data_IF_443889225124
#
_entry.id   IF_443889225124
#
_cell.length_a   1.000
_cell.length_b   1.000
_cell.length_c   1.000
_cell.angle_alpha   90.00
_cell.angle_beta   90.00
_cell.angle_gamma   90.00
#
_symmetry.space_group_name_H-M   'P 1'
#
loop_
_entity.id
_entity.type
_entity.pdbx_description
1 polymer ?
#
# COMPACT_ATOMS: atom_id res chain seq x y z
N UNK A 1 51.98 -19.40 3.56
CA UNK A 1 51.68 -18.31 1.91
C UNK A 1 50.70 -19.48 1.51
N UNK A 2 51.05 -20.93 1.26
CA UNK A 2 50.12 -22.16 0.24
C UNK A 2 48.51 -21.92 0.41
N UNK A 3 48.20 -22.29 1.82
CA UNK A 3 47.25 -21.80 1.97
C UNK A 3 46.26 -20.42 1.76
N UNK A 4 46.74 -19.55 1.84
CA UNK A 4 46.46 -18.16 1.58
C UNK A 4 46.03 -18.07 -0.74
N UNK A 5 46.87 -18.76 -1.12
CA UNK A 5 46.66 -18.62 -2.37
C UNK A 5 45.51 -20.17 -2.84
N UNK A 6 45.72 -20.87 -2.36
CA UNK A 6 44.66 -21.78 -2.33
C UNK A 6 43.00 -21.16 -1.96
N UNK A 7 43.02 -20.90 -1.21
CA UNK A 7 42.20 -19.85 -1.16
C UNK A 7 41.06 -19.14 -1.88
N UNK A 8 42.51 -18.03 -2.76
CA UNK A 8 42.31 -16.60 -3.64
C UNK A 8 41.77 -17.73 -4.83
N UNK A 9 42.49 -18.70 -4.80
CA UNK A 9 42.18 -19.53 -6.70
C UNK A 9 40.71 -20.10 -6.19
N UNK A 10 40.11 -20.72 -4.89
CA UNK A 10 38.97 -20.92 -5.06
C UNK A 10 38.02 -20.18 -4.94
N UNK A 11 38.04 -19.11 -4.38
CA UNK A 11 37.37 -17.74 -4.38
C UNK A 11 37.49 -16.76 -5.55
N UNK A 12 37.86 -17.73 -6.50
CA UNK A 12 38.24 -16.71 -7.85
C UNK A 12 36.99 -17.32 -8.89
N UNK A 13 37.72 -18.94 -8.56
CA UNK A 13 36.49 -20.30 -9.50
C UNK A 13 34.93 -20.10 -9.29
N UNK A 14 34.71 -19.64 -7.65
CA UNK A 14 33.57 -19.85 -7.36
C UNK A 14 33.05 -18.44 -7.80
N UNK A 15 33.98 -17.41 -8.09
CA UNK A 15 33.21 -15.95 -8.78
C UNK A 15 33.52 -16.26 -10.05
N UNK A 16 34.21 -17.15 -10.81
CA UNK A 16 33.75 -17.21 -12.30
C UNK A 16 33.22 -18.26 -12.95
N UNK A 17 32.39 -19.32 -12.06
CA UNK A 17 31.61 -20.02 -12.50
C UNK A 17 30.19 -19.24 -12.05
N UNK A 18 30.17 -18.58 -11.32
CA UNK A 18 28.74 -17.34 -11.29
C UNK A 18 28.87 -16.10 -12.16
N UNK A 19 29.85 -15.65 -12.39
CA UNK A 19 30.01 -14.89 -13.75
C UNK A 19 29.14 -15.16 -14.79
N UNK A 20 28.92 -16.51 -15.32
CA UNK A 20 28.25 -17.32 -16.39
C UNK A 20 26.62 -16.60 -16.51
N UNK A 21 26.54 -15.41 -16.56
CA UNK A 21 25.38 -14.76 -16.25
C UNK A 21 23.99 -15.68 -16.97
N UNK A 22 24.48 -15.72 -18.06
CA UNK A 22 23.25 -16.68 -18.71
C UNK A 22 22.62 -18.04 -18.42
N UNK A 23 23.72 -18.71 -17.68
CA UNK A 23 22.96 -20.00 -17.24
C UNK A 23 22.51 -19.84 -15.48
N UNK A 24 22.38 -18.66 -15.45
CA UNK A 24 21.57 -18.47 -14.20
C UNK A 24 20.82 -17.83 -14.09
N UNK A 25 20.09 -17.16 -15.55
CA UNK A 25 18.86 -16.49 -15.84
C UNK A 25 17.80 -17.91 -16.33
N UNK A 26 18.33 -18.90 -16.85
CA UNK A 26 17.65 -19.64 -17.26
C UNK A 26 16.76 -20.88 -15.78
N UNK A 27 17.45 -20.83 -15.13
CA UNK A 27 16.58 -21.95 -13.91
C UNK A 27 15.81 -20.86 -12.77
N UNK A 28 15.86 -19.58 -13.50
CA UNK A 28 14.65 -18.84 -12.35
C UNK A 28 13.40 -18.53 -12.86
N UNK A 29 12.36 -19.35 -11.77
CA UNK A 29 10.90 -19.39 -12.56
C UNK A 29 10.83 -17.38 -12.93
N UNK A 30 9.61 -17.37 -14.13
CA UNK A 30 9.65 -15.95 -14.29
C UNK A 30 8.70 -15.05 -13.55
N UNK A 31 9.19 -14.59 -12.48
CA UNK A 31 8.64 -13.79 -11.46
C UNK A 31 8.05 -12.23 -12.67
N UNK A 32 7.25 -12.73 -13.18
CA UNK A 32 6.71 -11.51 -14.48
C UNK A 32 6.15 -10.08 -13.91
N UNK A 33 5.33 -10.21 -12.36
CA UNK A 33 5.70 -9.14 -12.08
C UNK A 33 6.92 -8.09 -11.32
N UNK A 34 7.90 -8.80 -11.43
CA UNK A 34 9.03 -8.13 -10.23
C UNK A 34 10.00 -7.53 -11.68
N UNK A 35 9.96 -8.29 -12.67
CA UNK A 35 10.29 -7.92 -13.68
C UNK A 35 10.00 -6.74 -14.23
N UNK A 36 8.36 -6.65 -14.02
CA UNK A 36 7.73 -4.67 -14.62
C UNK A 36 8.08 -4.24 -13.55
N UNK A 37 8.26 -4.45 -12.26
CA UNK A 37 8.51 -3.66 -11.00
C UNK A 37 9.59 -2.73 -11.18
N UNK A 38 9.50 -1.82 -11.16
CA UNK A 38 10.44 -0.33 -11.45
C UNK A 38 11.11 -0.29 -10.06
N UNK A 39 12.55 -0.62 -10.41
CA UNK A 39 13.40 -0.88 -8.94
C UNK A 39 14.00 1.16 -9.09
N UNK A 40 14.55 1.54 -7.85
CA UNK A 40 15.07 2.46 -7.01
C UNK A 40 16.02 1.92 -6.30
N UNK A 41 17.36 2.26 -6.64
CA UNK A 41 18.49 2.54 -5.99
C UNK A 41 18.69 3.48 -4.71
N UNK A 42 18.85 2.52 -3.62
CA UNK A 42 19.43 3.71 -2.09
C UNK A 42 20.70 3.09 -1.51
N UNK A 43 21.48 4.40 -2.02
CA UNK A 43 22.57 4.12 -1.43
C UNK A 43 22.53 4.20 0.14
N UNK A 44 21.91 5.13 0.89
CA UNK A 44 21.73 5.28 2.41
C UNK A 44 20.93 4.03 2.79
N UNK A 45 19.54 3.13 2.40
CA UNK A 45 19.08 2.13 2.79
C UNK A 45 17.76 2.46 3.36
N UNK A 46 17.04 3.85 3.10
CA UNK A 46 16.29 4.68 3.62
C UNK A 46 15.57 5.30 2.34
N UNK A 47 14.19 5.19 2.19
CA UNK A 47 13.62 5.98 0.98
C UNK A 47 12.75 6.89 1.79
N UNK A 48 12.67 8.02 0.93
CA UNK A 48 11.94 8.93 1.89
C UNK A 48 10.65 9.67 1.17
N UNK A 49 9.41 9.07 1.58
CA UNK A 49 8.03 10.15 0.27
C UNK A 49 7.74 11.20 1.27
N UNK A 50 8.04 12.41 0.80
CA UNK A 50 7.25 13.55 0.67
C UNK A 50 5.49 13.19 0.40
N UNK A 51 5.20 12.97 1.32
CA UNK A 51 3.49 13.22 1.29
C UNK A 51 3.18 14.15 1.30
N UNK A 52 2.21 14.96 1.34
CA UNK A 52 1.03 16.23 1.97
C UNK A 52 0.52 14.93 3.01
N UNK A 53 0.58 15.81 4.47
CA UNK A 53 0.28 14.66 5.67
C UNK A 53 -1.15 14.14 5.21
N UNK A 54 -1.40 13.08 4.79
CA UNK A 54 -2.22 11.60 5.23
C UNK A 54 -2.20 11.31 6.39
N UNK A 55 -2.60 11.48 7.20
CA UNK A 55 -2.48 10.87 8.83
C UNK A 55 -2.33 9.97 8.39
N UNK A 56 -1.37 8.77 9.14
CA UNK A 56 -1.04 7.27 9.12
C UNK A 56 -2.14 7.31 9.65
N UNK A 57 -3.56 6.45 8.86
CA UNK A 57 -4.38 5.92 9.51
C UNK A 57 -3.68 4.66 10.04
N UNK A 58 -3.33 4.69 11.34
CA UNK A 58 -3.43 3.41 12.56
C UNK A 58 -4.69 3.00 12.67
N UNK A 59 -5.57 2.05 12.03
CA UNK A 59 -5.91 1.45 12.02
C UNK A 59 -6.41 0.70 13.74
N UNK A 60 -5.44 1.13 14.40
CA UNK A 60 -5.48 0.79 16.32
C UNK A 60 -6.71 2.21 16.70
N UNK A 61 -7.45 1.69 17.57
CA UNK A 61 -8.21 2.27 18.53
C UNK A 61 -7.31 3.13 19.19
N UNK A 62 -7.60 4.78 18.90
CA UNK A 62 -6.87 5.78 19.55
C UNK A 62 -7.18 5.51 21.34
N UNK A 63 -6.38 5.13 21.86
CA UNK A 63 -6.90 5.41 23.38
C UNK A 63 -6.63 6.78 24.06
N UNK A 64 -7.25 6.87 25.17
CA UNK A 64 -7.64 8.66 25.87
C UNK A 64 -6.26 9.01 26.02
N UNK A 65 -5.39 8.12 25.99
CA UNK A 65 -3.46 9.01 26.05
C UNK A 65 -3.06 8.86 24.70
N UNK A 66 -3.72 8.54 23.62
CA UNK A 66 -3.29 9.13 22.36
C UNK A 66 -4.05 9.94 21.70
N UNK A 67 -5.25 9.80 22.21
CA UNK A 67 -5.77 11.38 22.03
C UNK A 67 -5.01 12.39 21.60
N UNK A 68 -3.88 12.69 23.09
CA UNK A 68 -3.17 13.78 22.93
C UNK A 68 -2.06 13.95 21.92
N UNK A 69 -2.07 12.77 21.20
CA UNK A 69 -1.33 12.99 19.66
C UNK A 69 -1.66 13.48 18.77
N UNK A 70 -3.33 13.87 18.80
CA UNK A 70 -4.12 14.16 17.06
C UNK A 70 -3.61 15.67 17.00
N UNK A 71 -3.68 15.92 15.87
CA UNK A 71 -2.76 17.31 15.55
C UNK A 71 -3.87 18.62 16.06
N UNK A 72 -5.51 18.31 16.56
CA UNK A 72 -5.87 18.96 16.74
C UNK A 72 -5.78 19.39 18.09
N UNK A 73 -4.98 18.76 19.12
CA UNK A 73 -4.89 18.81 20.43
C UNK A 73 -3.00 19.34 20.96
N UNK A 74 -2.61 19.69 19.71
CA UNK A 74 -0.92 20.34 20.04
C UNK A 74 -1.60 21.80 19.97
N UNK A 75 -2.75 22.44 19.21
CA UNK A 75 -3.09 23.82 20.03
C UNK A 75 -3.98 24.26 21.33
N UNK A 76 -3.75 23.25 21.90
CA UNK A 76 -4.60 23.46 23.34
C UNK A 76 -3.61 22.72 24.38
N UNK A 77 -3.61 23.25 25.20
CA UNK A 77 -2.58 23.23 26.56
C UNK A 77 -2.73 21.76 27.19
N UNK A 78 -1.81 21.19 28.15
CA UNK A 78 -2.50 20.16 28.65
C UNK A 78 -3.44 20.04 29.66
N UNK A 79 -4.07 21.18 30.34
CA UNK A 79 -4.86 21.34 31.49
C UNK A 79 -6.40 21.77 30.73
N UNK A 80 -6.38 21.96 29.47
CA UNK A 80 -7.62 21.82 28.33
C UNK A 80 -7.73 20.64 27.76
N UNK A 81 -6.82 20.03 27.33
CA UNK A 81 -6.92 18.51 26.80
C UNK A 81 -7.40 17.79 27.94
N UNK A 82 -7.11 17.82 29.22
CA UNK A 82 -7.53 16.98 30.55
C UNK A 82 -8.94 17.23 30.65
N UNK A 83 -8.82 18.94 30.11
CA UNK A 83 -10.47 19.30 30.37
C UNK A 83 -11.74 18.60 29.42
N UNK A 84 -11.36 19.02 28.40
CA UNK A 84 -11.43 18.26 26.94
C UNK A 84 -12.24 17.03 27.45
N UNK A 85 -11.03 15.88 27.55
CA UNK A 85 -11.41 14.72 27.75
C UNK A 85 -12.62 14.50 28.72
N UNK A 86 -12.03 15.57 30.22
CA UNK A 86 -13.10 15.17 31.26
C UNK A 86 -14.33 15.30 31.26
N UNK A 87 -15.09 16.24 30.20
CA UNK A 87 -16.10 16.75 29.40
C UNK A 87 -16.65 15.94 28.35
N UNK A 88 -15.99 15.07 27.61
CA UNK A 88 -16.54 13.92 26.98
C UNK A 88 -16.76 12.92 27.15
N UNK A 89 -18.17 12.53 26.46
CA UNK A 89 -18.77 11.47 26.43
C UNK A 89 -18.03 10.27 25.56
N UNK A 90 -17.92 8.82 25.49
CA UNK A 90 -17.02 7.97 24.45
C UNK A 90 -18.74 7.48 23.82
N UNK A 91 -18.76 7.37 22.78
CA UNK A 91 -19.83 7.19 21.67
C UNK A 91 -19.37 5.90 21.00
N UNK A 92 -20.08 4.72 20.82
CA UNK A 92 -19.65 3.48 20.12
C UNK A 92 -20.59 3.46 18.65
N UNK A 93 -20.70 3.50 17.52
CA UNK A 93 -20.99 3.39 16.59
C UNK A 93 -21.19 2.23 15.61
N UNK A 94 -22.23 1.64 15.24
CA UNK A 94 -22.64 0.49 14.43
C UNK A 94 -22.44 0.70 13.24
N UNK A 95 -22.29 0.04 12.17
CA UNK A 95 -22.28 -0.27 10.89
C UNK A 95 -23.71 0.41 10.27
N UNK A 96 -23.37 1.45 9.52
CA UNK A 96 -24.62 1.79 8.60
C UNK A 96 -25.45 3.09 9.54
N UNK A 97 -24.88 3.15 11.07
CA UNK A 97 -25.41 4.34 11.94
C UNK A 97 -25.30 5.96 11.28
N UNK A 98 -26.48 6.25 11.32
CA UNK A 98 -26.55 7.63 10.80
C UNK A 98 -26.37 8.64 11.86
N UNK A 99 -25.52 9.88 12.01
CA UNK A 99 -25.70 10.63 12.62
C UNK A 99 -25.99 11.78 12.17
N UNK A 100 -26.67 12.29 12.65
CA UNK A 100 -27.24 13.90 12.40
C UNK A 100 -27.42 15.03 13.37
N UNK A 101 -26.82 15.92 12.68
CA UNK A 101 -26.43 17.01 13.90
C UNK A 101 -27.74 17.97 13.68
N UNK A 102 -28.88 17.78 14.64
CA UNK A 102 -30.11 18.59 14.98
C UNK A 102 -29.18 19.96 15.25
N UNK A 103 -30.53 20.96 15.12
CA UNK A 103 -30.01 22.13 15.23
C UNK A 103 -30.23 22.47 16.76
N UNK A 104 -30.89 21.82 17.68
CA UNK A 104 -30.37 21.68 18.99
C UNK A 104 -29.22 21.46 19.57
N UNK A 105 -28.70 20.07 18.94
CA UNK A 105 -27.50 19.43 19.92
C UNK A 105 -26.56 19.72 18.65
N UNK A 106 -26.19 20.63 18.37
CA UNK A 106 -24.91 20.85 17.82
C UNK A 106 -23.39 20.23 18.79
N UNK A 107 -23.09 19.31 18.72
CA UNK A 107 -22.04 18.60 19.08
C UNK A 107 -20.76 18.45 18.47
N UNK A 108 -19.56 18.26 19.14
CA UNK A 108 -18.33 17.89 18.25
C UNK A 108 -17.76 16.83 18.54
N UNK A 109 -17.26 16.34 17.46
CA UNK A 109 -17.06 14.69 17.69
C UNK A 109 -15.81 14.96 17.08
N UNK A 110 -14.61 13.62 17.51
CA UNK A 110 -13.30 13.52 17.38
C UNK A 110 -13.50 11.79 17.02
N UNK A 111 -13.00 11.27 15.91
CA UNK A 111 -12.93 9.87 15.82
C UNK A 111 -11.84 9.54 16.64
N UNK A 112 -11.87 8.15 17.39
CA UNK A 112 -11.15 7.57 17.66
C UNK A 112 -10.95 6.02 17.47
N UNK A 113 -11.34 5.73 16.37
CA UNK A 113 -11.72 4.31 15.99
C UNK A 113 -12.67 3.79 14.94
N UNK A 114 -12.62 3.47 13.88
CA UNK A 114 -13.38 3.22 12.64
C UNK A 114 -13.52 4.35 11.74
N UNK A 115 -14.13 3.89 10.48
CA UNK A 115 -14.30 5.02 9.22
C UNK A 115 -15.88 5.60 8.79
N UNK A 116 -16.25 7.03 9.01
CA UNK A 116 -17.02 7.61 8.63
C UNK A 116 -17.25 8.34 7.48
N UNK A 117 -18.18 8.16 6.86
CA UNK A 117 -18.51 9.11 5.60
C UNK A 117 -19.35 10.52 6.14
N UNK A 118 -18.76 11.68 5.68
CA UNK A 118 -19.44 12.62 5.63
C UNK A 118 -20.42 13.01 4.24
N UNK A 119 -21.89 13.18 4.52
CA UNK A 119 -22.64 13.15 3.47
C UNK A 119 -23.71 14.22 3.43
N UNK A 120 -23.81 15.03 2.40
CA UNK A 120 -24.23 16.12 2.05
C UNK A 120 -25.56 15.52 1.07
N UNK A 121 -27.22 15.93 2.07
CA UNK A 121 -27.99 15.67 0.98
C UNK A 121 -28.40 17.26 0.12
N UNK A 122 -28.73 16.45 -1.65
CA UNK A 122 -28.37 17.67 -2.19
C UNK A 122 -29.93 18.05 -2.13
N UNK A 123 -29.79 19.04 -3.20
CA UNK A 123 -31.16 19.59 -3.72
C UNK A 123 -32.48 18.32 -4.15
N UNK A 124 -31.82 17.36 -4.75
CA UNK A 124 -33.05 16.01 -4.45
C UNK A 124 -33.12 14.68 -3.60
N UNK A 125 -32.69 15.35 -2.26
CA UNK A 125 -32.36 14.67 -1.14
C UNK A 125 -31.72 13.15 -1.31
N UNK A 126 -30.96 13.33 -2.47
CA UNK A 126 -29.61 12.00 -2.38
C UNK A 126 -28.73 12.36 -2.07
N UNK A 127 -28.08 11.24 -1.08
CA UNK A 127 -27.07 11.38 -0.37
C UNK A 127 -25.49 11.27 -1.34
N UNK A 128 -24.47 12.65 -0.95
CA UNK A 128 -23.41 12.64 -1.76
C UNK A 128 -21.97 12.43 -0.53
N UNK A 129 -21.43 11.56 -1.04
CA UNK A 129 -20.64 11.35 -0.04
C UNK A 129 -19.19 12.71 -0.34
N UNK A 130 -18.69 13.41 0.53
CA UNK A 130 -18.21 14.57 0.42
C UNK A 130 -16.82 14.47 1.16
N UNK A 131 -16.72 13.31 2.11
CA UNK A 131 -15.36 13.35 2.78
C UNK A 131 -15.57 11.93 3.62
N UNK A 132 -14.40 10.95 3.70
CA UNK A 132 -14.15 10.08 4.35
C UNK A 132 -13.42 10.35 5.45
N UNK A 133 -13.87 10.33 6.52
CA UNK A 133 -13.02 10.47 8.27
C UNK A 133 -13.15 9.34 9.10
N UNK A 134 -11.37 9.59 9.66
CA UNK A 134 -11.21 8.43 10.02
C UNK A 134 -10.37 8.79 11.42
N UNK A 135 -9.69 7.68 12.04
CA UNK A 135 -9.52 7.72 13.65
C UNK A 135 -8.84 9.16 13.70
N UNK A 136 -8.95 10.19 14.70
CA UNK A 136 -7.47 11.51 14.23
C UNK A 136 -8.41 12.46 13.93
N UNK A 137 -9.56 12.79 12.84
CA UNK A 137 -10.70 13.50 12.58
C UNK A 137 -11.51 13.84 13.45
N UNK A 138 -12.27 15.08 13.04
CA UNK A 138 -12.98 15.55 13.41
C UNK A 138 -14.55 15.82 13.08
N UNK A 139 -15.53 16.10 13.34
CA UNK A 139 -16.48 17.04 12.80
C UNK A 139 -17.49 17.48 13.57
N UNK A 140 -18.62 18.30 13.60
CA UNK A 140 -19.51 19.07 14.10
C UNK A 140 -18.84 20.21 14.48
N UNK A 141 -19.61 20.98 15.30
CA UNK A 141 -19.36 22.15 15.96
C UNK A 141 -19.61 24.04 14.84
N UNK A 142 -20.67 23.24 13.91
CA UNK A 142 -20.41 23.84 12.74
C UNK A 142 -21.50 25.49 13.12
N UNK A 143 -22.48 25.60 13.79
CA UNK A 143 -23.29 26.87 14.00
C UNK A 143 -21.84 27.37 14.81
N UNK A 144 -21.47 26.55 16.01
CA UNK A 144 -20.27 27.65 16.71
C UNK A 144 -19.03 28.24 15.94
N UNK A 145 -19.29 27.60 14.73
CA UNK A 145 -17.85 27.85 13.96
C UNK A 145 -18.66 29.26 13.00
N UNK A 146 -20.25 29.42 12.67
CA UNK A 146 -20.96 30.40 12.07
C UNK A 146 -20.98 29.64 10.53
N UNK A 147 -21.02 28.78 10.52
CA UNK A 147 -22.02 27.59 8.98
C UNK A 147 -23.39 27.42 9.67
N UNK A 148 -24.26 28.64 8.12
CA UNK A 148 -25.52 28.38 7.72
C UNK A 148 -25.90 26.68 7.06
N UNK A 149 -27.03 26.29 7.19
CA UNK A 149 -27.59 25.45 6.45
C UNK A 149 -26.67 23.71 6.71
N UNK A 150 -25.99 23.76 7.57
CA UNK A 150 -25.34 22.38 8.54
C UNK A 150 -26.47 21.38 8.69
N UNK A 151 -27.43 21.60 8.65
CA UNK A 151 -28.59 20.66 8.78
C UNK A 151 -28.52 19.29 7.55
N UNK A 152 -28.20 19.47 6.60
CA UNK A 152 -28.33 18.71 5.44
C UNK A 152 -27.22 18.01 5.11
N UNK A 153 -26.12 18.34 6.78
CA UNK A 153 -25.22 17.78 6.32
C UNK A 153 -25.27 15.65 7.73
N UNK A 154 -24.47 14.77 7.41
CA UNK A 154 -25.19 14.09 8.17
C UNK A 154 -23.84 12.52 7.97
N UNK A 155 -23.82 12.42 8.90
CA UNK A 155 -22.41 11.55 9.12
C UNK A 155 -22.83 9.65 8.93
N UNK A 156 -22.63 9.08 8.34
CA UNK A 156 -22.74 7.60 8.08
C UNK A 156 -21.11 6.79 8.32
N UNK A 157 -21.47 5.57 9.25
CA UNK A 157 -20.58 5.10 10.07
C UNK A 157 -20.51 4.18 8.88
N UNK A 158 -19.44 3.81 7.79
CA UNK A 158 -18.62 3.06 7.02
C UNK A 158 -17.91 1.26 7.85
N UNK A 159 -17.33 1.74 8.45
CA UNK A 159 -16.72 0.73 9.44
C UNK A 159 -17.07 1.61 11.03
N UNK A 160 -17.43 0.03 11.79
CA UNK A 160 -17.72 0.37 13.22
C UNK A 160 -16.59 1.00 13.90
N UNK A 161 -16.66 1.81 14.98
CA UNK A 161 -15.85 1.99 15.97
C UNK A 161 -16.71 3.32 16.93
N UNK A 162 -15.56 3.80 17.58
CA UNK A 162 -15.87 4.71 18.42
C UNK A 162 -15.53 6.43 18.58
N UNK A 163 -15.75 7.17 18.80
CA UNK A 163 -15.73 8.31 18.80
C UNK A 163 -16.25 9.03 20.24
N UNK A 164 -15.48 10.39 20.68
CA UNK A 164 -15.53 11.28 21.48
C UNK A 164 -16.39 12.15 21.21
N UNK A 165 -17.37 12.34 21.88
CA UNK A 165 -18.60 13.33 21.85
C UNK A 165 -18.46 14.42 23.05
N UNK A 166 -18.00 15.80 22.09
CA UNK A 166 -17.33 17.18 23.33
C UNK A 166 -19.27 18.24 23.15
N UNK A 167 -19.27 18.48 24.37
CA UNK A 167 -20.27 19.61 24.39
C UNK A 167 -20.27 20.46 23.89
N UNK A 168 -21.10 21.35 23.56
CA UNK A 168 -21.16 22.61 22.72
C UNK A 168 -20.42 23.95 23.38
N UNK A 169 -20.57 23.77 24.92
CA UNK A 169 -20.25 25.11 26.00
C UNK A 169 -18.70 24.73 25.78
N UNK A 170 -18.10 23.63 26.15
CA UNK A 170 -17.11 23.44 26.15
C UNK A 170 -15.86 23.61 24.80
N UNK A 171 -16.95 22.85 23.71
CA UNK A 171 -16.31 23.50 22.35
C UNK A 171 -16.25 24.89 22.32
N UNK A 172 -17.04 25.81 22.45
CA UNK A 172 -17.06 27.31 22.31
C UNK A 172 -15.91 27.74 23.13
N UNK A 173 -15.64 27.35 24.32
CA UNK A 173 -14.66 27.81 24.96
C UNK A 173 -13.26 27.78 24.37
N UNK A 174 -12.90 26.38 23.56
CA UNK A 174 -12.21 26.50 22.86
C UNK A 174 -11.66 27.25 21.69
N UNK A 175 -13.28 27.49 21.44
CA UNK A 175 -13.08 28.42 19.43
C UNK A 175 -12.43 29.99 20.13
N UNK A 176 -12.16 29.93 21.68
CA UNK A 176 -11.89 31.52 21.62
C UNK A 176 -10.22 31.75 21.57
N UNK A 177 -9.60 30.76 21.11
CA UNK A 177 -8.04 30.82 20.94
C UNK A 177 -8.51 30.76 19.25
N UNK A 178 -7.73 32.29 18.77
CA UNK A 178 -8.01 32.66 17.85
C UNK A 178 -6.90 31.13 16.08
N UNK A 179 -5.67 30.82 16.97
CA UNK A 179 -5.23 29.47 16.42
C UNK A 179 -6.06 28.23 16.17
N UNK A 180 -6.54 27.64 17.55
CA UNK A 180 -7.39 26.63 17.84
C UNK A 180 -8.63 27.05 16.18
N UNK A 181 -9.37 27.94 16.78
CA UNK A 181 -10.41 28.14 15.42
C UNK A 181 -10.29 28.03 14.28
N UNK A 182 -8.98 28.83 14.17
CA UNK A 182 -8.65 29.25 12.36
C UNK A 182 -8.49 27.52 11.83
N UNK A 183 -7.53 26.68 12.77
CA UNK A 183 -7.26 25.15 12.29
C UNK A 183 -8.14 24.32 11.73
N UNK A 184 -9.42 24.59 12.81
CA UNK A 184 -10.84 23.75 12.85
C UNK A 184 -11.48 24.34 11.66
N UNK A 185 -11.60 25.75 11.76
CA UNK A 185 -12.10 26.50 10.50
C UNK A 185 -11.81 25.57 8.88
N UNK A 186 -10.20 25.87 8.81
CA UNK A 186 -9.76 25.15 7.78
C UNK A 186 -9.79 24.02 7.39
N UNK A 187 -9.43 23.07 8.54
CA UNK A 187 -9.98 21.78 8.41
C UNK A 187 -11.20 21.14 7.62
N UNK A 188 -12.28 21.84 8.15
CA UNK A 188 -13.80 21.81 7.77
C UNK A 188 -14.18 22.28 6.31
N UNK A 189 -13.54 23.10 5.84
CA UNK A 189 -13.06 23.90 4.39
C UNK A 189 -12.40 22.40 3.67
N UNK A 190 -11.15 22.55 4.03
CA UNK A 190 -10.71 21.35 3.21
C UNK A 190 -11.14 19.88 3.39
N UNK A 191 -12.31 19.18 3.77
CA UNK A 191 -13.06 17.88 3.43
C UNK A 191 -14.06 18.15 2.39
N UNK A 192 -14.37 19.55 1.99
CA UNK A 192 -14.94 19.67 1.07
C UNK A 192 -13.78 19.80 -0.78
N UNK A 193 -12.67 19.75 -0.31
CA UNK A 193 -11.38 20.07 -1.01
C UNK A 193 -10.62 18.89 -1.38
N UNK A 194 -10.62 18.11 -0.08
CA UNK A 194 -9.76 16.65 -0.26
C UNK A 194 -10.02 15.43 -1.32
N UNK A 195 -9.35 16.00 -2.72
CA UNK A 195 -9.31 14.72 -3.42
C UNK A 195 -8.37 13.99 -3.04
N UNK A 196 -8.27 12.35 -3.06
CA UNK A 196 -8.06 11.28 -2.93
C UNK A 196 -6.43 11.01 -3.66
N UNK A 197 -6.18 11.94 -4.42
CA UNK A 197 -5.42 11.87 -5.44
C UNK A 197 -4.00 12.45 -4.85
N UNK A 198 -3.61 12.89 -3.56
CA UNK A 198 -2.73 13.77 -2.34
C UNK A 198 -2.06 15.03 -3.50
N UNK A 199 -2.54 15.53 -4.37
CA UNK A 199 -2.55 16.71 -4.88
C UNK A 199 -2.87 17.94 -4.37
N UNK A 200 -1.94 19.02 -4.17
CA UNK A 200 -2.39 20.46 -3.32
C UNK A 200 -3.29 20.81 -4.78
N UNK A 201 -4.13 21.60 -4.28
CA UNK A 201 -5.01 22.41 -4.46
C UNK A 201 -4.01 23.44 -4.61
N UNK A 202 -3.66 23.94 -6.13
CA UNK A 202 -3.34 25.35 -6.06
C UNK A 202 -4.32 26.26 -6.80
N UNK A 203 -4.30 27.35 -6.16
CA UNK A 203 -4.83 28.15 -6.69
C UNK A 203 -4.25 29.02 -7.93
N UNK A 204 -5.09 28.32 -8.93
CA UNK A 204 -4.78 29.16 -10.42
C UNK A 204 -5.89 30.07 -10.47
N UNK A 205 -5.19 31.10 -10.75
CA UNK A 205 -6.19 32.35 -11.88
C UNK A 205 -5.73 32.48 -13.08
N UNK A 206 -6.48 32.04 -13.83
CA UNK A 206 -6.60 32.67 -15.22
C UNK A 206 -7.63 34.06 -15.20
N UNK A 207 -6.61 35.38 -15.68
CA UNK A 207 -7.30 36.08 -15.82
C UNK A 207 -6.40 37.13 -16.92
N UNK A 208 -7.36 37.73 -18.38
CA UNK A 208 -6.70 38.32 -19.25
C UNK A 208 -6.95 40.14 -19.20
N UNK A 209 -7.11 40.73 -18.08
CA UNK A 209 -6.90 41.71 -18.18
C UNK A 209 -6.39 42.16 -16.65
N UNK A 210 -5.52 42.57 -16.66
CA UNK A 210 -4.59 43.57 -15.53
C UNK A 210 -4.09 42.32 -14.71
N UNK A 211 -2.22 42.57 -14.50
CA UNK A 211 -1.38 41.35 -13.46
C UNK A 211 -2.20 41.68 -12.43
N UNK A 212 -3.46 40.40 -12.42
CA UNK A 212 -4.11 40.14 -10.48
C UNK A 212 -2.46 39.75 -9.77
N UNK A 213 -2.61 40.42 -8.45
CA UNK A 213 -1.41 39.82 -7.28
C UNK A 213 -1.88 38.60 -7.35
N UNK A 214 -0.64 37.09 -7.73
CA UNK A 214 -1.00 35.84 -7.85
C UNK A 214 -1.09 35.46 -6.73
N UNK A 215 -1.87 34.71 -5.86
CA UNK A 215 -2.04 33.96 -4.58
C UNK A 215 -0.57 33.68 -4.63
N UNK A 216 0.06 33.89 -3.21
CA UNK A 216 1.17 32.85 -3.13
C UNK A 216 0.12 31.48 -2.08
N UNK A 217 0.61 30.60 -3.02
CA UNK A 217 1.10 29.18 -2.65
C UNK A 217 1.81 28.55 -1.47
N UNK A 218 1.90 28.70 -0.69
CA UNK A 218 2.46 27.46 0.54
C UNK A 218 2.24 26.07 0.28
N UNK A 219 3.60 25.69 0.33
CA UNK A 219 3.67 24.02 0.25
C UNK A 219 4.16 23.92 1.85
N UNK A 220 3.50 23.17 2.82
CA UNK A 220 3.93 23.24 3.96
C UNK A 220 5.34 22.17 3.99
N UNK A 221 5.75 22.67 4.74
CA UNK A 221 7.09 21.50 4.81
C UNK A 221 6.61 20.41 5.31
N UNK A 222 6.71 19.20 4.99
CA UNK A 222 6.77 17.87 5.71
C UNK A 222 8.13 17.52 6.67
N UNK A 223 7.71 18.14 8.18
CA UNK A 223 8.92 17.66 9.20
C UNK A 223 9.25 16.77 9.84
N UNK A 224 8.22 15.59 8.95
CA UNK A 224 8.22 14.05 9.01
C UNK A 224 7.66 13.41 7.88
N UNK A 225 8.70 13.58 7.21
CA UNK A 225 8.67 12.12 5.65
C UNK A 225 8.08 10.60 6.32
N UNK A 226 7.64 10.29 5.35
CA UNK A 226 7.72 9.13 5.77
C UNK A 226 8.69 8.18 5.21
N UNK A 227 9.35 7.54 5.88
CA UNK A 227 10.46 6.81 5.96
C UNK A 227 10.21 5.42 5.93
N UNK A 228 10.79 4.51 4.32
CA UNK A 228 10.75 3.36 4.46
C UNK A 228 12.19 2.81 4.29
N UNK A 229 12.69 2.08 5.08
CA UNK A 229 13.78 1.18 5.08
C UNK A 229 13.46 -0.02 4.34
N UNK A 230 14.88 -0.55 3.92
CA UNK A 230 15.15 -1.80 3.18
C UNK A 230 15.00 -3.08 4.13
N UNK A 231 13.84 -4.13 3.91
CA UNK A 231 13.89 -5.21 4.78
C UNK A 231 15.00 -6.59 4.43
N UNK A 232 15.14 -7.37 5.46
CA UNK A 232 16.16 -8.64 4.67
C UNK A 232 15.66 -9.84 5.36
N UNK A 233 15.81 -10.52 3.53
CA UNK A 233 15.74 -11.76 3.95
C UNK A 233 16.91 -12.60 3.93
N UNK A 234 16.84 -13.66 4.94
CA UNK A 234 18.53 -13.98 5.00
C UNK A 234 18.14 -15.41 5.31
N UNK A 235 19.50 -16.64 5.07
CA UNK A 235 18.92 -17.79 4.93
C UNK A 235 20.68 -18.72 5.46
N UNK A 236 20.95 -19.62 5.96
CA UNK A 236 22.11 -20.13 6.12
C UNK A 236 22.25 -21.63 5.42
N UNK A 237 23.17 -21.80 4.40
CA UNK A 237 23.30 -23.06 3.36
C UNK A 237 24.36 -23.16 4.16
N UNK A 238 24.61 -24.65 4.99
CA UNK A 238 25.12 -25.36 5.27
C UNK A 238 26.40 -26.44 4.50
N UNK A 239 27.49 -26.24 3.93
CA UNK A 239 27.61 -27.53 2.72
C UNK A 239 29.28 -27.94 3.68
N UNK A 240 28.90 -29.77 3.97
CA UNK A 240 30.22 -30.75 4.20
C UNK A 240 30.81 -30.54 3.09
N UNK A 241 32.54 -30.07 3.38
CA UNK A 241 33.58 -29.95 2.81
C UNK A 241 34.52 -31.33 2.88
N UNK A 242 34.13 -32.42 2.03
CA UNK A 242 33.98 -33.37 2.03
C UNK A 242 35.56 -33.17 0.62
N UNK A 243 37.21 -33.70 0.72
CA UNK A 243 37.44 -33.12 -0.40
C UNK A 243 37.24 -33.59 -1.73
N UNK A 244 36.87 -35.03 -1.72
CA UNK A 244 35.93 -35.47 -3.01
C UNK A 244 34.81 -34.53 -3.78
N UNK A 245 34.16 -34.36 -3.07
CA UNK A 245 33.29 -33.10 -3.39
C UNK A 245 33.37 -32.07 -3.91
N UNK A 246 34.89 -31.36 -3.22
CA UNK A 246 35.02 -30.29 -4.10
C UNK A 246 35.26 -30.17 -5.13
N UNK A 247 36.05 -31.48 -5.99
CA UNK A 247 36.43 -31.73 -7.04
C UNK A 247 35.49 -32.70 -8.22
N UNK A 248 34.19 -32.54 -7.71
CA UNK A 248 33.36 -33.94 -8.13
C UNK A 248 32.39 -33.17 -9.06
N UNK A 249 33.59 -33.11 -10.90
CA UNK A 249 32.73 -32.64 -11.97
C UNK A 249 32.38 -33.61 -12.64
N UNK A 250 31.22 -33.42 -13.18
CA UNK A 250 30.07 -32.49 -13.83
C UNK A 250 29.17 -32.09 -12.54
N UNK A 251 29.25 -32.41 -11.60
CA UNK A 251 28.14 -32.52 -10.88
C UNK A 251 28.08 -31.25 -9.56
N UNK A 252 28.62 -30.15 -9.30
CA UNK A 252 28.94 -29.18 -8.47
C UNK A 252 27.79 -28.98 -7.47
N UNK A 253 27.54 -29.95 -6.52
CA UNK A 253 26.62 -29.94 -5.13
C UNK A 253 26.47 -28.49 -4.66
N UNK A 254 27.47 -27.77 -4.49
CA UNK A 254 27.06 -26.10 -3.97
C UNK A 254 26.37 -25.39 -4.90
N UNK A 255 26.79 -25.15 -5.88
CA UNK A 255 26.29 -24.34 -6.83
C UNK A 255 24.59 -24.87 -6.86
N UNK A 256 24.46 -26.21 -7.05
CA UNK A 256 22.88 -26.55 -7.21
C UNK A 256 22.13 -25.95 -6.04
N UNK A 257 22.59 -26.64 -5.08
CA UNK A 257 22.22 -26.30 -3.54
C UNK A 257 21.95 -24.47 -3.77
N UNK A 258 23.22 -23.92 -3.84
CA UNK A 258 23.09 -22.63 -3.81
C UNK A 258 22.05 -21.94 -4.58
N UNK A 259 21.67 -22.12 -5.75
CA UNK A 259 20.77 -22.39 -6.85
C UNK A 259 19.33 -22.42 -6.45
N UNK A 260 19.13 -23.22 -5.40
CA UNK A 260 17.80 -23.92 -4.92
C UNK A 260 17.75 -22.63 -3.88
N UNK A 261 18.13 -22.27 -3.69
CA UNK A 261 18.28 -21.52 -2.04
C UNK A 261 18.03 -19.88 -2.62
N UNK A 262 18.81 -19.66 -3.12
CA UNK A 262 18.42 -18.33 -4.26
C UNK A 262 17.47 -18.39 -4.69
N UNK A 263 16.26 -19.35 -5.28
CA UNK A 263 15.08 -19.16 -5.98
C UNK A 263 14.66 -19.20 -4.92
N UNK A 264 14.41 -19.96 -3.88
CA UNK A 264 13.30 -19.75 -2.65
C UNK A 264 13.54 -18.59 -1.69
N UNK A 265 14.91 -17.78 -2.11
CA UNK A 265 15.02 -16.36 -1.00
C UNK A 265 13.72 -15.15 -2.00
N UNK A 266 14.16 -15.05 -3.67
CA UNK A 266 13.38 -14.68 -4.66
C UNK A 266 12.01 -14.97 -4.48
N UNK A 267 11.68 -16.33 -4.30
CA UNK A 267 10.09 -16.62 -4.21
C UNK A 267 9.76 -15.92 -2.79
N UNK A 268 10.06 -16.26 -1.83
CA UNK A 268 9.74 -15.17 -0.16
C UNK A 268 10.24 -14.25 -0.61
N UNK A 269 10.82 -13.20 -1.24
CA UNK A 269 10.78 -12.12 -1.48
C UNK A 269 9.57 -11.23 -2.35
N UNK A 270 8.96 -12.08 -3.30
CA UNK A 270 7.67 -11.94 -3.70
C UNK A 270 6.26 -11.84 -3.49
N UNK A 271 6.51 -12.81 -1.89
CA UNK A 271 5.65 -13.41 -1.31
C UNK A 271 5.76 -12.22 -0.49
N UNK A 272 6.29 -11.12 0.31
CA UNK A 272 6.35 -10.31 1.40
C UNK A 272 6.31 -9.26 0.69
N UNK A 273 6.32 -8.75 -0.44
CA UNK A 273 5.97 -7.50 -1.54
C UNK A 273 4.51 -7.56 -1.65
N UNK A 274 3.28 -8.87 -1.56
CA UNK A 274 2.37 -8.45 -1.73
C UNK A 274 1.94 -9.04 -0.14
N UNK A 275 2.05 -10.05 0.59
CA UNK A 275 1.48 -10.54 1.77
C UNK A 275 2.35 -9.89 3.57
N UNK A 276 3.25 -8.95 3.45
CA UNK A 276 4.01 -8.45 4.26
C UNK A 276 2.67 -7.58 4.95
N UNK A 277 2.42 -7.83 6.45
CA UNK A 277 1.67 -7.05 7.48
C UNK A 277 1.57 -6.03 7.31
N UNK A 278 3.24 -5.19 7.41
CA UNK A 278 3.57 -3.99 7.83
C UNK A 278 3.05 -2.83 6.24
N UNK A 279 4.21 -3.38 5.21
CA UNK A 279 4.14 -3.04 3.83
C UNK A 279 3.84 -3.64 2.96
N UNK A 280 3.26 -4.97 2.87
CA UNK A 280 2.81 -5.66 1.38
C UNK A 280 1.28 -5.36 0.79
N UNK A 281 2.12 -5.16 -0.49
CA UNK A 281 1.13 -4.09 -1.84
C UNK A 281 -0.70 -4.59 -1.15
N UNK A 282 -1.10 -5.59 -0.90
CA UNK A 282 -2.42 -5.83 -0.47
C UNK A 282 -2.88 -5.20 0.50
N UNK A 283 -2.37 -4.98 1.60
CA UNK A 283 -2.68 -4.33 2.91
C UNK A 283 -2.60 -3.02 2.93
N UNK A 284 -1.51 -2.35 2.13
CA UNK A 284 -1.45 -0.74 1.39
C UNK A 284 -2.82 -0.39 0.68
N UNK A 285 -3.73 -1.57 0.35
CA UNK A 285 -5.18 -0.68 -0.17
C UNK A 285 -5.91 -0.33 0.08
N UNK A 286 -5.95 1.10 0.30
CA UNK A 286 -7.04 1.79 0.89
C UNK A 286 -8.47 1.33 0.98
N UNK A 287 -9.42 1.45 1.87
CA UNK A 287 -10.78 0.76 1.91
C UNK A 287 -11.74 1.07 0.54
N UNK A 288 -11.77 2.28 0.29
CA UNK A 288 -12.46 3.06 -0.77
C UNK A 288 -11.90 2.81 -1.99
N UNK A 289 -10.19 2.06 -2.06
CA UNK A 289 -10.16 1.43 -3.73
C UNK A 289 -10.37 -0.24 -3.45
N UNK A 290 -11.14 -0.55 -2.64
CA UNK A 290 -11.14 -1.82 -2.80
C UNK A 290 -13.13 -2.23 -2.88
N UNK A 291 -12.93 -2.87 -4.17
CA UNK A 291 -14.74 -3.53 -4.78
C UNK A 291 -14.68 -4.73 -4.81
N UNK A 292 -15.90 -5.37 -4.64
CA UNK A 292 -16.77 -6.74 -4.60
C UNK A 292 -17.06 -7.02 -6.07
N UNK A 293 -16.64 -8.66 -6.50
CA UNK A 293 -17.43 -8.79 -7.68
C UNK A 293 -18.81 -8.70 -7.58
N UNK A 294 -20.15 -8.73 -8.14
CA UNK A 294 -21.56 -8.75 -8.65
C UNK A 294 -22.07 -10.04 -8.50
N UNK A 295 -21.37 -11.06 -9.33
CA UNK A 295 -21.50 -12.19 -9.59
C UNK A 295 -21.21 -13.61 -9.52
N UNK A 296 -20.15 -13.21 -8.84
CA UNK A 296 -19.01 -14.25 -8.07
C UNK A 296 -17.48 -14.53 -8.93
N UNK A 297 -17.38 -14.67 -10.56
CA UNK A 297 -16.57 -14.25 -10.91
C UNK A 297 -16.50 -12.94 -11.96
N UNK A 298 -14.78 -12.60 -12.10
CA UNK A 298 -14.32 -11.31 -12.46
C UNK A 298 -15.19 -11.31 -13.82
N UNK A 299 -16.03 -10.07 -13.63
CA UNK A 299 -16.82 -9.54 -15.06
C UNK A 299 -16.09 -8.82 -15.63
N UNK A 300 -16.13 -8.49 -17.10
CA UNK A 300 -15.63 -7.04 -17.74
C UNK A 300 -15.68 -5.89 -17.16
N UNK A 301 -17.04 -5.82 -17.18
CA UNK A 301 -17.48 -4.52 -16.25
C UNK A 301 -16.80 -3.99 -14.69
N UNK A 302 -16.65 -5.63 -13.90
CA UNK A 302 -15.74 -5.36 -12.81
C UNK A 302 -14.13 -4.78 -13.01
N UNK A 303 -13.50 -5.61 -13.98
CA UNK A 303 -12.23 -4.94 -14.64
C UNK A 303 -12.44 -3.46 -14.90
N UNK A 304 -13.33 -3.17 -15.99
CA UNK A 304 -13.49 -1.78 -16.38
C UNK A 304 -13.92 -0.46 -15.05
N UNK A 305 -14.60 -0.99 -13.88
CA UNK A 305 -14.31 -0.19 -12.94
C UNK A 305 -13.12 0.00 -11.89
N UNK A 306 -12.55 -1.26 -12.01
CA UNK A 306 -11.19 -1.67 -11.37
C UNK A 306 -10.05 -0.72 -11.82
N UNK A 307 -10.12 -0.15 -13.30
CA UNK A 307 -9.22 0.15 -14.12
C UNK A 307 -9.58 1.86 -13.70
N UNK A 308 -10.93 1.88 -13.63
CA UNK A 308 -11.55 3.39 -13.33
C UNK A 308 -10.75 4.06 -12.23
N UNK A 309 -10.64 3.20 -11.03
CA UNK A 309 -10.35 3.78 -9.89
C UNK A 309 -8.58 4.57 -10.05
N UNK A 310 -7.89 3.44 -11.19
CA UNK A 310 -6.92 3.87 -11.71
C UNK A 310 -6.55 4.69 -12.83
N UNK A 311 -7.68 5.38 -13.35
CA UNK A 311 -7.94 6.18 -14.49
C UNK A 311 -6.55 7.22 -14.59
N UNK A 312 -5.67 7.63 -14.22
CA UNK A 312 -4.18 7.96 -14.29
C UNK A 312 -2.99 7.12 -14.89
N UNK A 313 -2.90 6.30 -14.85
CA UNK A 313 -2.07 5.20 -15.91
C UNK A 313 -1.88 4.27 -15.46
N UNK A 314 -3.00 2.92 -15.50
CA UNK A 314 -2.98 1.60 -15.14
C UNK A 314 -1.81 0.90 -15.43
N UNK A 315 -0.71 0.55 -14.99
CA UNK A 315 0.32 -0.45 -15.43
C UNK A 315 -0.12 -1.96 -16.23
N UNK A 316 -0.36 -2.30 -15.00
CA UNK A 316 -0.39 -3.68 -14.49
C UNK A 316 -1.69 -4.36 -13.63
N UNK A 317 -2.42 -5.09 -14.10
CA UNK A 317 -3.22 -6.23 -13.14
C UNK A 317 -2.53 -7.22 -12.62
N UNK A 318 -2.21 -7.59 -11.50
CA UNK A 318 -1.67 -9.16 -10.44
C UNK A 318 -2.77 -9.97 -10.40
N UNK A 319 -2.84 -11.06 -10.96
CA UNK A 319 -4.05 -11.70 -10.19
C UNK A 319 -3.29 -13.55 -9.99
N UNK A 320 -4.01 -14.20 -9.20
CA UNK A 320 -3.92 -15.41 -9.50
C UNK A 320 -3.83 -15.92 -11.00
N UNK A 321 -3.51 -17.19 -10.92
CA UNK A 321 -3.28 -17.83 -12.46
C UNK A 321 -4.79 -17.85 -12.57
N UNK A 322 -5.07 -18.79 -11.24
CA UNK A 322 -7.15 -18.94 -11.69
C UNK A 322 -8.21 -18.51 -11.50
N UNK A 323 -7.82 -16.83 -11.33
CA UNK A 323 -8.69 -16.07 -11.32
C UNK A 323 -8.69 -15.73 -12.50
N UNK A 324 -7.40 -15.58 -13.61
CA UNK A 324 -7.17 -14.96 -15.06
C UNK A 324 -8.08 -15.96 -15.59
N UNK A 325 -7.62 -16.96 -15.37
CA UNK A 325 -8.68 -18.15 -16.32
C UNK A 325 -10.27 -18.38 -16.24
N UNK A 326 -10.73 -17.65 -14.73
CA UNK A 326 -11.86 -17.55 -14.66
C UNK A 326 -12.96 -16.26 -15.54
N UNK A 327 -11.57 -15.06 -15.35
CA UNK A 327 -12.29 -13.81 -15.88
C UNK A 327 -11.88 -14.50 -17.62
N UNK A 328 -10.98 -15.03 -18.28
CA UNK A 328 -10.93 -15.22 -19.72
C UNK A 328 -12.16 -15.80 -20.21
N UNK A 329 -12.89 -17.26 -19.01
CA UNK A 329 -13.78 -17.73 -19.60
C UNK A 329 -15.58 -17.27 -19.36
N UNK A 330 -15.37 -16.18 -18.50
CA UNK A 330 -16.60 -15.06 -18.55
C UNK A 330 -16.58 -14.01 -19.42
N UNK A 331 -15.47 -13.51 -20.05
CA UNK A 331 -15.44 -12.85 -21.71
C UNK A 331 -15.52 -13.59 -22.54
N UNK A 332 -15.11 -14.72 -22.71
CA UNK A 332 -15.35 -16.10 -23.45
C UNK A 332 -17.07 -16.20 -24.12
N UNK A 333 -17.47 -16.23 -22.50
CA UNK A 333 -19.30 -16.23 -22.68
C UNK A 333 -20.15 -15.33 -23.24
N UNK A 334 -19.11 -14.07 -22.73
CA UNK A 334 -19.86 -12.50 -22.85
C UNK A 334 -19.91 -12.41 -24.55
N UNK A 335 -19.17 -13.35 -25.24
CA UNK A 335 -18.57 -12.99 -26.11
C UNK A 335 -17.56 -11.56 -26.94
N UNK A 336 -16.97 -11.50 -25.38
CA UNK A 336 -15.75 -10.13 -25.64
C UNK A 336 -14.30 -10.75 -25.27
N UNK A 337 -13.79 -11.76 -26.31
CA UNK A 337 -12.25 -12.51 -26.04
C UNK A 337 -11.32 -11.23 -25.90
N UNK A 338 -10.52 -11.36 -24.77
CA UNK A 338 -9.33 -11.02 -24.57
C UNK A 338 -8.44 -10.78 -24.92
N UNK A 339 -7.50 -9.66 -25.33
CA UNK A 339 -6.69 -10.11 -26.55
C UNK A 339 -5.35 -10.31 -25.39
N UNK A 340 -4.50 -11.17 -26.43
CA UNK A 340 -3.45 -11.60 -25.83
C UNK A 340 -2.32 -10.68 -26.62
N UNK A 341 -1.36 -10.36 -25.87
CA UNK A 341 -0.15 -9.77 -26.28
C UNK A 341 1.27 -10.60 -25.55
N UNK A 342 2.45 -10.70 -26.63
CA UNK A 342 3.50 -11.08 -26.20
C UNK A 342 4.44 -10.14 -25.34
N UNK A 343 4.67 -10.57 -23.93
CA UNK A 343 5.56 -9.46 -23.03
C UNK A 343 6.58 -10.27 -22.47
N UNK A 344 7.78 -10.14 -22.31
CA UNK A 344 8.85 -10.62 -21.10
C UNK A 344 8.98 -12.21 -21.36
N UNK A 345 8.98 -12.66 -22.80
CA UNK A 345 8.88 -14.39 -23.77
C UNK A 345 7.47 -14.68 -23.21
N UNK A 346 6.15 -14.38 -22.72
CA UNK A 346 5.35 -14.64 -22.15
C UNK A 346 4.00 -14.59 -22.69
N UNK A 347 2.62 -15.21 -23.04
CA UNK A 347 1.84 -14.39 -23.63
C UNK A 347 1.13 -14.63 -22.44
N UNK A 348 0.72 -12.82 -22.60
CA UNK A 348 -0.36 -11.95 -21.47
C UNK A 348 -1.43 -11.88 -21.81
N UNK A 349 -2.72 -12.01 -21.16
CA UNK A 349 -3.73 -11.70 -21.59
C UNK A 349 -4.09 -10.43 -21.09
N UNK A 350 -4.46 -9.28 -21.94
CA UNK A 350 -4.70 -8.10 -21.63
C UNK A 350 -6.18 -7.25 -21.52
N UNK A 351 -6.61 -6.79 -20.49
CA UNK A 351 -8.00 -5.96 -20.73
C UNK A 351 -7.82 -4.45 -21.19
N UNK A 352 -8.31 -3.75 -21.88
CA UNK A 352 -8.00 -2.52 -22.45
C UNK A 352 -6.74 -1.99 -22.18
N UNK A 353 -5.88 -2.98 -23.41
CA UNK A 353 -4.63 -2.43 -22.87
C UNK A 353 -3.42 -2.97 -22.05
N UNK A 354 -4.17 -2.50 -20.92
CA UNK A 354 -3.60 -3.27 -19.47
C UNK A 354 -2.96 -5.05 -19.11
N UNK A 355 -1.93 -5.67 -19.14
CA UNK A 355 -1.30 -6.71 -19.14
C UNK A 355 -2.17 -6.91 -17.76
N UNK A 356 -2.46 -8.63 -17.98
CA UNK A 356 -2.62 -9.28 -16.91
C UNK A 356 -1.59 -10.07 -16.40
N UNK A 357 -1.14 -9.98 -15.54
CA UNK A 357 0.23 -10.71 -14.70
C UNK A 357 -0.19 -11.99 -14.16
N UNK A 358 -0.12 -12.94 -14.37
CA UNK A 358 -0.34 -14.16 -13.25
C UNK A 358 0.97 -14.46 -11.58
N UNK A 359 0.61 -13.90 -10.81
CA UNK A 359 1.07 -14.30 -9.78
C UNK A 359 0.07 -15.14 -8.71
N UNK A 360 1.15 -16.28 -8.36
CA UNK A 360 0.84 -17.31 -7.46
C UNK A 360 0.72 -16.60 -6.13
N UNK A 361 1.43 -15.57 -5.47
CA UNK A 361 1.67 -15.06 -4.34
C UNK A 361 0.57 -14.42 -3.84
N UNK A 362 -0.51 -13.75 -4.42
CA UNK A 362 -2.03 -13.65 -4.26
C UNK A 362 -2.91 -14.86 -4.07
N UNK A 363 -3.02 -15.16 -2.04
CA UNK A 363 -3.66 -16.31 -1.92
C UNK A 363 -4.93 -16.84 -2.50
N UNK A 364 -5.20 -18.33 -2.35
CA UNK A 364 -6.77 -18.56 -2.58
C UNK A 364 -7.06 -18.89 -1.20
N UNK A 365 -8.64 -17.94 -0.29
CA UNK A 365 -8.97 -18.81 0.24
C UNK A 365 -10.54 -19.36 0.04
N UNK A 366 -10.80 -19.98 1.34
CA UNK A 366 -12.29 -20.48 1.33
C UNK A 366 -12.92 -19.95 1.95
N UNK A 367 -14.18 -19.61 1.53
CA UNK A 367 -15.48 -18.65 2.12
C UNK A 367 -16.43 -20.02 2.96
N UNK A 368 -17.17 -19.60 4.03
CA UNK A 368 -17.72 -20.33 4.73
C UNK A 368 -18.28 -21.35 3.77
N UNK A 369 -19.34 -21.41 2.56
CA UNK A 369 -19.61 -21.71 1.80
C UNK A 369 -18.71 -23.12 0.80
N UNK A 370 -17.46 -23.02 1.10
CA UNK A 370 -16.73 -23.36 0.50
C UNK A 370 -16.27 -23.25 -0.79
N UNK A 371 -16.14 -22.48 -1.23
CA UNK A 371 -16.20 -21.64 -2.69
C UNK A 371 -14.55 -20.76 -2.40
N UNK A 372 -14.17 -21.05 -3.24
CA UNK A 372 -12.22 -20.76 -3.55
C UNK A 372 -12.52 -19.36 -3.89
N UNK A 373 -12.30 -18.51 -3.40
CA UNK A 373 -11.90 -16.99 -3.47
C UNK A 373 -10.53 -16.37 -3.46
N UNK A 374 -10.45 -15.57 -4.43
CA UNK A 374 -8.66 -14.79 -4.70
C UNK A 374 -9.14 -13.22 -5.17
N UNK A 375 -8.03 -12.32 -5.24
CA UNK A 375 -8.41 -10.90 -5.14
C UNK A 375 -7.53 -10.93 -6.50
N UNK A 376 -7.66 -9.75 -7.40
CA UNK A 376 -6.92 -9.07 -8.31
C UNK A 376 -6.72 -7.62 -8.02
N UNK A 377 -5.51 -7.23 -8.54
CA UNK A 377 -4.53 -5.57 -8.22
C UNK A 377 -4.44 -5.31 -9.20
N UNK A 378 -5.19 -4.47 -9.06
CA UNK A 378 -4.58 -2.87 -10.47
C UNK A 378 -3.55 -2.08 -9.89
N UNK A 379 -2.67 -1.80 -10.06
CA UNK A 379 -1.25 -1.11 -9.52
C UNK A 379 -0.71 -0.50 -11.18
N UNK A 380 -0.12 0.96 -10.41
CA UNK A 380 0.21 1.87 -11.35
C UNK A 380 1.63 1.75 -10.81
N UNK A 381 2.46 1.28 -11.76
CA UNK A 381 4.02 1.36 -11.58
C UNK A 381 4.84 2.85 -12.03
N UNK A 382 5.78 2.84 -11.49
CA UNK A 382 7.07 3.96 -11.90
C UNK A 382 6.74 5.22 -10.80
N UNK A 383 8.08 6.04 -10.81
CA UNK A 383 8.39 7.12 -10.14
C UNK A 383 7.44 8.21 -10.86
N UNK A 384 7.56 8.29 -12.25
CA UNK A 384 7.68 9.44 -13.23
C UNK A 384 5.58 9.68 -13.09
N UNK A 385 4.81 8.12 -12.89
CA UNK A 385 3.32 7.81 -12.33
C UNK A 385 3.10 8.40 -11.18
N UNK A 386 4.05 8.46 -10.50
CA UNK A 386 3.66 8.32 -8.98
C UNK A 386 3.17 7.17 -8.22
N UNK A 387 3.94 6.34 -8.94
CA UNK A 387 2.98 4.60 -8.84
C UNK A 387 4.06 3.63 -7.59
N UNK A 388 3.92 2.40 -7.95
CA UNK A 388 4.68 1.58 -6.71
C UNK A 388 6.07 1.62 -7.32
N UNK A 389 6.95 1.29 -6.73
CA UNK A 389 9.03 1.39 -6.96
C UNK A 389 9.39 0.05 -5.77
N UNK A 390 10.14 -0.78 -6.44
CA UNK A 390 11.02 -1.75 -5.72
C UNK A 390 12.21 -0.67 -5.09
N UNK A 391 11.88 -0.94 -4.10
CA UNK A 391 13.63 -0.32 -3.56
C UNK A 391 14.73 -1.72 -3.57
N UNK A 392 16.28 -0.72 -4.15
CA UNK A 392 16.98 -1.82 -4.48
C UNK A 392 18.27 -1.67 -3.84
N UNK A 393 19.59 -2.15 -3.13
CA UNK A 393 20.93 -1.51 -2.30
C UNK A 393 21.81 -1.90 -3.91
N UNK A 394 22.27 -1.20 -4.12
CA UNK A 394 22.86 -0.81 -5.73
C UNK A 394 24.37 -1.73 -5.28
N UNK A 395 24.97 -1.82 -4.03
CA UNK A 395 26.27 -1.62 -3.50
C UNK A 395 26.35 -3.34 -3.58
N UNK A 396 25.23 -3.99 -3.34
CA UNK A 396 25.35 -5.03 -3.17
C UNK A 396 24.90 -6.19 -4.16
N UNK A 397 25.67 -6.83 -5.39
CA UNK A 397 25.16 -7.79 -6.35
C UNK A 397 25.58 -9.21 -6.06
N UNK A 398 24.85 -10.44 -6.49
CA UNK A 398 25.34 -11.63 -6.83
C UNK A 398 24.86 -12.32 -7.88
N UNK A 399 25.53 -12.57 -8.98
CA UNK A 399 25.14 -13.47 -10.10
C UNK A 399 24.18 -12.35 -10.97
N UNK A 400 23.90 -11.34 -10.78
CA UNK A 400 23.50 -10.37 -11.49
C UNK A 400 22.21 -10.02 -11.24
N UNK A 401 21.82 -10.18 -9.51
CA UNK A 401 20.75 -10.25 -9.34
C UNK A 401 21.07 -8.96 -7.88
N UNK A 402 20.20 -7.87 -8.36
CA UNK A 402 20.92 -7.00 -7.04
C UNK A 402 20.35 -7.09 -5.79
N UNK A 403 21.11 -6.31 -4.80
CA UNK A 403 20.40 -6.42 -3.46
C UNK A 403 20.98 -7.97 -2.87
N UNK A 404 21.59 -8.26 -3.85
CA UNK A 404 21.75 -10.09 -3.09
C UNK A 404 23.17 -10.15 -2.48
N UNK A 405 23.55 -11.05 -1.52
CA UNK A 405 24.63 -11.18 -0.97
C UNK A 405 25.11 -12.88 -0.48
N UNK A 406 26.33 -13.13 -1.12
CA UNK A 406 26.61 -14.41 -0.55
C UNK A 406 27.99 -14.30 0.48
N UNK A 407 28.04 -14.81 1.36
CA UNK A 407 29.27 -14.61 2.49
C UNK A 407 29.43 -16.05 2.77
N UNK A 408 30.44 -16.39 2.82
CA UNK A 408 31.38 -17.50 3.82
C UNK A 408 30.87 -17.15 5.11
N UNK A 409 31.00 -17.88 6.13
CA UNK A 409 30.75 -17.35 7.75
C UNK A 409 31.78 -17.86 8.11
N UNK A 410 31.81 -19.10 8.36
CA UNK A 410 32.37 -20.33 9.37
C UNK A 410 32.45 -21.51 8.85
N UNK A 411 33.28 -22.39 9.25
CA UNK A 411 34.01 -23.81 9.35
C UNK A 411 33.13 -24.35 10.58
N UNK A 412 32.87 -25.17 11.06
CA UNK A 412 32.30 -26.31 11.77
C UNK A 412 33.17 -27.28 12.18
N UNK A 413 33.29 -27.81 13.40
CA UNK A 413 34.40 -28.58 14.05
C UNK A 413 33.77 -29.79 13.43
N UNK A 414 32.60 -30.26 12.32
CA UNK A 414 32.08 -30.88 11.38
C UNK A 414 32.93 -31.01 9.96
N UNK A 415 33.61 -30.22 9.99
CA UNK A 415 34.03 -29.90 8.28
C UNK A 415 32.93 -29.34 7.61
N UNK A 416 32.11 -28.31 8.38
CA UNK A 416 30.22 -27.93 7.46
C UNK A 416 30.89 -26.37 7.01
N UNK A 417 31.34 -25.93 6.17
CA UNK A 417 30.95 -24.65 5.41
C UNK A 417 29.92 -23.91 5.99
N UNK A 418 29.72 -22.93 6.16
CA UNK A 418 28.55 -22.44 6.31
C UNK A 418 28.34 -20.70 5.53
N UNK A 419 27.53 -20.51 5.19
CA UNK A 419 27.17 -19.55 3.78
C UNK A 419 25.86 -18.54 4.30
N UNK A 420 26.42 -17.57 3.98
CA UNK A 420 25.09 -16.53 4.53
C UNK A 420 24.84 -15.68 3.47
N UNK A 421 23.16 -16.25 2.68
CA UNK A 421 22.58 -15.27 1.85
C UNK A 421 21.81 -14.64 2.87
N UNK A 422 21.84 -13.58 1.71
CA UNK A 422 21.01 -12.17 2.36
C UNK A 422 20.75 -11.33 1.30
N UNK A 423 19.20 -11.34 1.23
CA UNK A 423 18.54 -9.92 -0.34
C UNK A 423 17.94 -9.12 0.85
N UNK A 424 18.36 -7.67 0.44
CA UNK A 424 17.58 -6.14 0.68
C UNK A 424 16.41 -6.86 -0.11
N UNK A 425 15.31 -5.54 0.47
CA UNK A 425 14.51 -5.60 -0.46
C UNK A 425 13.38 -4.75 0.54
N UNK A 426 12.29 -3.82 -0.64
CA UNK A 426 11.45 -3.45 0.08
C UNK A 426 10.19 -2.77 -1.22
N UNK A 427 9.24 -2.43 -1.00
CA UNK A 427 8.72 -1.82 -2.13
C UNK A 427 7.61 -0.45 -1.77
N UNK A 428 7.87 0.53 -2.06
CA UNK A 428 7.27 1.87 -2.15
C UNK A 428 6.16 2.05 -2.51
N UNK A 429 4.95 2.64 -2.02
CA UNK A 429 3.83 3.14 -2.59
C UNK A 429 3.83 4.92 -2.47
N UNK A 430 4.05 5.38 -3.67
CA UNK A 430 4.40 7.03 -3.56
C UNK A 430 2.63 7.41 -3.06
N UNK A 431 1.86 7.48 -3.76
CA UNK A 431 0.39 7.62 -3.64
C UNK A 431 -0.49 6.45 -3.33
N UNK A 432 -1.34 6.81 -2.63
CA UNK A 432 -2.52 5.42 -2.03
C UNK A 432 -3.62 5.27 -3.88
N UNK A 433 -3.45 6.50 -4.46
CA UNK A 433 -4.97 6.03 -5.59
C UNK A 433 -3.25 5.35 -6.86
N UNK A 434 -1.99 4.68 -6.69
CA UNK A 434 -2.10 4.03 -7.53
C UNK A 434 -1.95 2.40 -6.90
N UNK A 435 -2.70 2.31 -5.49
CA UNK A 435 -3.01 0.65 -5.53
C UNK A 435 -5.04 0.66 -6.06
N UNK A 436 -6.00 -0.54 -6.99
CA UNK A 436 -6.69 -1.18 -6.69
C UNK A 436 -7.09 -2.46 -6.24
N UNK A 437 -7.82 -2.76 -5.75
CA UNK A 437 -8.46 -4.22 -5.63
C UNK A 437 -9.79 -4.83 -5.81
N UNK A 438 -9.92 -5.78 -6.33
CA UNK A 438 -11.00 -6.39 -6.78
C UNK A 438 -10.99 -7.48 -5.88
N UNK A 439 -12.19 -7.48 -5.43
CA UNK A 439 -12.23 -8.82 -3.77
C UNK A 439 -12.99 -9.63 -4.35
N UNK A 440 -13.26 -10.77 -3.56
CA UNK A 440 -13.49 -11.81 -3.55
C UNK A 440 -14.36 -12.74 -4.70
N UNK A 441 -13.56 -13.01 -5.73
CA UNK A 441 -13.33 -13.39 -6.94
C UNK A 441 -13.43 -14.87 -6.99
N UNK A 442 -14.57 -15.57 -7.52
CA UNK A 442 -14.80 -16.46 -7.41
C UNK A 442 -14.33 -17.54 -8.60
N UNK A 443 -13.36 -18.42 -8.11
CA UNK A 443 -12.93 -19.05 -9.00
C UNK A 443 -13.12 -20.33 -9.52
N UNK A 444 -13.83 -20.89 -8.95
CA UNK A 444 -14.58 -22.45 -9.38
C UNK A 444 -15.93 -22.57 -9.77
N UNK A 445 -16.45 -21.39 -10.56
CA UNK A 445 -17.03 -21.64 -11.11
C UNK A 445 -17.32 -21.88 -12.58
N UNK A 446 -17.65 -23.05 -12.51
CA UNK A 446 -17.80 -23.48 -14.47
C UNK A 446 -19.63 -23.34 -14.96
N UNK A 447 -19.59 -22.87 -16.04
CA UNK A 447 -20.92 -22.54 -16.21
C UNK A 447 -20.89 -24.13 -17.22
N UNK A 448 -21.87 -24.94 -17.17
CA UNK A 448 -22.23 -26.13 -17.63
C UNK A 448 -22.54 -25.46 -19.09
#
# INVERSE_FOLDING_TARGET
MKERRINSLKNAKVLSAVQNTHAFAEFITPRLFMKMLPCVNLETGIFRINRVKKYKNNPHALNEESVKSIELMSYLNNKEISSLIGNSSKKSCILGEVIEQNQSENKFYIILSGEYELVLLNHNEKPVVIANLQAGKFFGGFKALGYENYDKIKIRTSVPGSMLVVENDSFKDLLQKDEFRYYVKSSIMNYENEYNTGEHKAKLISSYSDEPMMPKSYTEYDESPEEIELDVIQSVLGIHSRIHELYNNPHPQFESQLKILIQNILEREEWEIFNNASHGLINQVSHDRKITTRTGPATPDDMDELLGMLWKDPSVIVAHPRAISAFARECTKRGVPPVIVRMFGSNLITWRGVPLVPCDKIGITKRHDGLAITNMMAIRLGMDKQGVVGLNKPDISYGGIPSLSVREMNTDDMSVINYLITKYYNVAVLVPDALAMLCNIEIGHYHD
#
